data_IF_546008551380
#
_entry.id   IF_546008551380
#
_cell.length_a   1.000
_cell.length_b   1.000
_cell.length_c   1.000
_cell.angle_alpha   90.00
_cell.angle_beta   90.00
_cell.angle_gamma   90.00
#
_symmetry.space_group_name_H-M   'P 1'
#
loop_
_entity.id
_entity.type
_entity.pdbx_description
1 polymer ?
#
# COMPACT_ATOMS: atom_id res chain seq x y z
N UNK A 1 -5.83 -0.84 9.31
CA UNK A 1 -4.58 -1.49 8.80
C UNK A 1 -4.64 -1.14 7.04
N UNK A 2 -5.40 -1.62 6.36
CA UNK A 2 -5.95 -2.15 4.66
C UNK A 2 -5.33 -0.52 4.24
N UNK A 3 -6.31 0.69 5.05
CA UNK A 3 -5.84 1.87 4.84
C UNK A 3 -4.68 2.47 4.58
N UNK A 4 -3.98 2.44 5.37
CA UNK A 4 -2.53 2.55 5.66
C UNK A 4 -1.47 1.97 4.27
N UNK A 5 -2.06 0.53 4.26
CA UNK A 5 -1.05 0.09 3.21
C UNK A 5 -1.14 0.64 1.86
N UNK A 6 -2.42 0.58 1.29
CA UNK A 6 -2.66 1.77 0.33
C UNK A 6 -2.01 2.89 0.02
N UNK A 7 -2.86 3.82 1.38
CA UNK A 7 -1.59 5.20 1.38
C UNK A 7 -0.33 5.65 1.27
N UNK A 8 0.61 4.09 2.08
CA UNK A 8 1.78 3.78 1.91
C UNK A 8 2.45 3.65 0.61
N UNK A 9 1.57 2.75 -0.41
CA UNK A 9 2.14 2.46 -1.93
C UNK A 9 1.59 3.86 -2.30
N UNK A 10 0.62 4.47 -2.17
CA UNK A 10 0.45 5.83 -3.30
C UNK A 10 1.24 7.17 -2.98
N UNK A 11 1.93 7.04 -1.81
CA UNK A 11 3.07 7.72 -1.27
C UNK A 11 4.01 8.08 -2.49
N UNK A 12 4.27 7.04 -3.30
CA UNK A 12 4.96 6.78 -4.52
C UNK A 12 4.75 7.98 -5.76
N UNK A 13 5.12 9.10 -6.14
CA UNK A 13 5.01 9.73 -6.72
C UNK A 13 4.47 9.17 -8.29
N UNK A 14 5.60 7.86 -8.45
CA UNK A 14 4.81 6.74 -9.80
C UNK A 14 3.84 6.39 -9.51
N UNK A 15 2.87 6.17 -8.70
CA UNK A 15 1.71 5.09 -8.52
C UNK A 15 0.72 6.29 -8.44
N UNK A 16 -0.29 6.14 -9.41
CA UNK A 16 -1.48 6.91 -9.62
C UNK A 16 -2.71 6.31 -9.24
N UNK A 17 -2.81 5.23 -9.18
CA UNK A 17 -4.48 4.04 -8.88
C UNK A 17 -3.73 3.10 -8.67
N UNK A 18 -4.25 2.34 -7.42
CA UNK A 18 -4.67 1.25 -6.88
C UNK A 18 -5.75 0.28 -7.42
N UNK A 19 -6.20 -0.55 -7.52
CA UNK A 19 -7.11 -1.65 -7.83
C UNK A 19 -6.73 -2.95 -7.06
N UNK A 20 -7.25 -2.93 -6.14
CA UNK A 20 -7.70 -3.58 -4.59
C UNK A 20 -9.20 -4.43 -5.00
N UNK A 21 -8.38 -6.06 -4.87
CA UNK A 21 -9.84 -7.24 -4.72
C UNK A 21 -10.15 -6.89 -3.47
N UNK A 22 -11.43 -7.42 -3.61
CA UNK A 22 -12.51 -7.30 -2.34
C UNK A 22 -13.31 -8.95 -1.99
N UNK A 23 -13.50 -8.92 -0.75
CA UNK A 23 -14.73 -10.07 -0.94
C UNK A 23 -15.62 -9.58 0.59
N UNK A 24 -15.40 -8.19 1.20
CA UNK A 24 -16.10 -7.84 2.50
C UNK A 24 -16.67 -6.18 1.95
N UNK A 25 -17.50 -5.80 2.45
CA UNK A 25 -18.22 -4.38 2.46
C UNK A 25 -17.31 -3.30 2.77
N UNK A 26 -16.94 -4.12 4.28
CA UNK A 26 -16.52 -3.18 5.32
C UNK A 26 -15.40 -2.54 4.71
N UNK A 27 -14.05 -3.72 4.15
CA UNK A 27 -12.47 -3.57 3.73
C UNK A 27 -12.99 -2.43 2.28
N UNK A 28 -14.12 -2.61 1.66
CA UNK A 28 -14.55 -1.71 0.36
C UNK A 28 -14.34 -0.14 0.98
N UNK A 29 -15.36 -0.08 1.80
CA UNK A 29 -15.20 1.33 2.45
C UNK A 29 -13.91 2.04 2.98
N UNK A 30 -13.31 0.91 3.70
CA UNK A 30 -11.47 1.43 4.21
C UNK A 30 -10.77 1.95 3.43
N UNK A 31 -10.57 0.97 1.83
CA UNK A 31 -10.00 1.38 1.20
C UNK A 31 -10.45 2.63 0.43
N UNK A 32 -11.45 2.84 -0.17
CA UNK A 32 -12.28 3.84 -0.72
C UNK A 32 -11.41 5.21 0.39
N UNK A 33 -11.34 5.80 1.54
CA UNK A 33 -11.17 6.50 2.09
C UNK A 33 -9.27 6.71 2.05
N UNK A 34 -8.68 5.41 1.57
CA UNK A 34 -7.11 6.08 1.27
C UNK A 34 -7.01 7.32 -0.23
N UNK A 35 -7.93 7.61 -0.41
CA UNK A 35 -7.92 8.20 -1.78
C UNK A 35 -8.90 9.49 -1.64
N UNK A 36 -8.33 10.19 -0.27
CA UNK A 36 -9.19 11.34 0.03
C UNK A 36 -7.88 12.89 0.22
N UNK A 37 -6.79 12.05 -0.79
CA UNK A 37 -5.37 12.72 -1.09
C UNK A 37 -4.57 12.89 0.36
N UNK A 38 -5.22 12.52 1.64
CA UNK A 38 -4.08 12.48 2.98
C UNK A 38 -2.90 11.59 2.45
N UNK A 39 -1.88 11.45 3.00
CA UNK A 39 -0.92 10.94 2.39
C UNK A 39 0.10 10.53 4.20
N UNK A 40 0.83 9.45 3.80
CA UNK A 40 1.66 9.24 5.89
C UNK A 40 2.06 10.31 5.93
N UNK A 41 2.57 10.82 7.18
CA UNK A 41 4.30 11.50 7.77
C UNK A 41 5.34 10.95 6.68
N UNK A 42 6.04 12.11 6.34
CA UNK A 42 7.35 11.78 5.91
C UNK A 42 8.32 11.01 7.06
N UNK A 43 8.21 10.87 7.99
CA UNK A 43 8.67 10.10 9.12
C UNK A 43 8.52 8.67 9.47
N UNK A 44 7.21 8.74 9.41
CA UNK A 44 6.50 7.37 9.58
C UNK A 44 6.79 6.95 8.16
N UNK A 45 6.86 7.60 6.97
CA UNK A 45 7.93 6.57 5.64
C UNK A 45 8.98 5.89 5.45
N UNK A 46 9.52 7.15 6.30
CA UNK A 46 11.18 7.16 6.31
C UNK A 46 11.57 5.28 7.52
N UNK A 47 10.75 5.32 8.44
CA UNK A 47 10.79 4.70 9.67
C UNK A 47 10.28 3.00 8.54
N UNK A 48 9.09 3.12 7.64
CA UNK A 48 8.84 2.15 7.48
C UNK A 48 9.64 1.28 6.26
N UNK A 49 10.74 2.02 5.59
CA UNK A 49 11.56 1.52 4.64
C UNK A 49 12.24 0.83 5.10
N UNK A 50 12.53 0.66 6.71
CA UNK A 50 13.53 -0.17 7.38
C UNK A 50 13.13 -1.64 7.31
N UNK A 51 11.61 -1.77 6.78
CA UNK A 51 10.70 -3.02 7.54
C UNK A 51 10.44 -3.85 5.96
N UNK A 52 11.22 -3.01 4.89
CA UNK A 52 11.38 -3.73 3.50
C UNK A 52 11.52 -5.65 3.51
N UNK A 53 11.26 -6.26 3.34
CA UNK A 53 11.73 -7.38 3.08
C UNK A 53 12.05 -7.67 1.48
N UNK A 54 13.49 -7.62 1.68
CA UNK A 54 14.24 -8.23 0.79
C UNK A 54 14.26 -9.45 0.27
N UNK A 55 13.49 -9.89 -1.39
CA UNK A 55 13.15 -11.40 -1.43
C UNK A 55 13.73 -11.56 -2.32
N UNK A 56 15.01 -12.47 -2.54
CA UNK A 56 15.45 -13.34 -3.59
C UNK A 56 14.57 -13.77 -4.75
N UNK A 57 14.40 -13.83 -5.69
CA UNK A 57 13.01 -14.35 -6.81
C UNK A 57 13.29 -15.95 -6.63
N UNK A 58 12.52 -16.93 -6.23
CA UNK A 58 12.36 -18.09 -6.27
C UNK A 58 12.61 -18.41 -7.99
N UNK A 59 13.11 -20.04 -8.19
CA UNK A 59 12.72 -20.26 -9.57
C UNK A 59 11.74 -20.43 -9.77
N UNK A 60 11.01 -20.50 -10.72
CA UNK A 60 10.08 -20.14 -11.33
C UNK A 60 9.94 -21.48 -12.23
N UNK A 61 9.13 -22.65 -11.86
CA UNK A 61 8.65 -24.00 -12.78
C UNK A 61 7.62 -23.25 -13.88
N UNK A 62 8.33 -23.49 -15.32
CA UNK A 62 7.81 -23.63 -16.24
C UNK A 62 6.39 -24.36 -16.38
#
# INVERSE_FOLDING_TARGET
MLEMALRFILSNPDVHTIVPGMRQIGNVVTNIAASDGDSLSPELLRELKDHCWDRTPTERRQ
#
